data_IF_789218948659
#
_entry.id   IF_789218948659
#
_cell.length_a   1.000
_cell.length_b   1.000
_cell.length_c   1.000
_cell.angle_alpha   90.00
_cell.angle_beta   90.00
_cell.angle_gamma   90.00
#
_symmetry.space_group_name_H-M   'P 1'
#
loop_
_entity.id
_entity.type
_entity.pdbx_description
1 polymer ?
#
# COMPACT_ATOMS: atom_id res chain seq x y z
N UNK A 1 18.82 3.32 5.76
CA UNK A 1 20.39 3.01 5.94
C UNK A 1 20.98 3.70 4.98
N UNK A 2 22.19 4.26 5.65
CA UNK A 2 23.48 5.00 5.14
C UNK A 2 24.64 4.33 4.05
N UNK A 3 24.59 4.17 3.00
CA UNK A 3 25.67 3.39 2.80
C UNK A 3 27.30 3.16 3.50
N UNK A 4 27.13 4.45 4.00
CA UNK A 4 28.93 4.84 4.63
C UNK A 4 28.33 5.71 6.04
N UNK A 5 29.49 5.29 7.03
CA UNK A 5 29.44 6.33 8.42
C UNK A 5 29.71 7.40 7.79
N UNK A 6 30.23 8.02 7.00
CA UNK A 6 30.58 9.32 6.57
C UNK A 6 29.60 10.38 6.06
N UNK A 7 28.27 9.83 5.62
CA UNK A 7 27.01 9.67 5.26
C UNK A 7 25.96 9.94 6.01
N UNK A 8 26.14 8.78 7.37
CA UNK A 8 25.39 8.74 8.43
C UNK A 8 25.52 9.98 9.50
N UNK A 9 26.54 10.70 9.47
CA UNK A 9 27.09 11.70 10.12
C UNK A 9 26.10 13.43 9.90
N UNK A 10 25.99 13.62 8.79
CA UNK A 10 25.15 14.16 8.49
C UNK A 10 23.29 14.48 9.02
N UNK A 11 22.97 13.31 9.30
CA UNK A 11 21.92 13.09 10.03
C UNK A 11 21.99 13.34 11.60
N UNK A 12 22.96 12.91 11.96
CA UNK A 12 22.91 13.63 13.80
C UNK A 12 23.42 14.78 14.12
N UNK A 13 22.43 15.34 15.09
CA UNK A 13 22.31 16.92 15.39
C UNK A 13 23.37 16.98 16.38
N UNK A 14 24.27 17.59 16.98
CA UNK A 14 24.67 17.95 17.97
C UNK A 14 24.47 19.32 18.64
N UNK A 15 24.29 19.97 19.80
CA UNK A 15 24.45 20.94 20.47
C UNK A 15 25.81 21.15 21.77
N UNK A 16 26.81 21.45 21.22
CA UNK A 16 27.63 21.55 21.98
C UNK A 16 27.99 22.46 23.23
N UNK A 17 27.18 23.82 22.96
CA UNK A 17 26.75 25.27 23.63
C UNK A 17 25.78 25.03 24.20
N UNK A 18 25.35 23.52 24.56
CA UNK A 18 23.96 23.59 25.32
C UNK A 18 24.07 23.97 27.02
N UNK A 19 23.44 25.08 27.83
CA UNK A 19 24.00 24.96 29.04
C UNK A 19 23.71 23.94 30.01
N UNK A 20 22.95 23.15 29.37
CA UNK A 20 22.54 21.67 30.26
C UNK A 20 23.55 20.48 29.63
N UNK A 21 24.53 21.51 29.04
CA UNK A 21 25.68 19.76 28.47
C UNK A 21 25.51 19.46 27.04
N UNK A 22 26.64 18.83 26.74
CA UNK A 22 26.70 18.03 25.47
C UNK A 22 25.10 17.38 25.30
N UNK A 23 24.40 18.26 24.23
CA UNK A 23 23.39 17.52 23.88
C UNK A 23 23.30 16.67 21.93
N UNK A 24 23.30 15.43 22.02
CA UNK A 24 23.11 14.66 21.11
C UNK A 24 21.69 13.84 20.33
N UNK A 25 21.41 13.88 19.36
CA UNK A 25 20.20 12.80 18.82
C UNK A 25 20.54 12.44 17.46
N UNK A 26 20.43 11.21 17.14
CA UNK A 26 20.30 10.65 15.63
C UNK A 26 19.02 10.99 15.02
N UNK A 27 18.46 11.38 15.22
CA UNK A 27 17.30 11.68 14.48
C UNK A 27 16.22 12.87 14.85
N UNK A 28 15.15 13.07 14.22
CA UNK A 28 14.33 14.39 14.92
C UNK A 28 14.13 14.47 16.22
N UNK A 29 13.78 13.70 16.87
CA UNK A 29 13.03 13.62 18.25
C UNK A 29 14.26 13.33 19.21
N UNK A 30 14.29 13.81 20.05
CA UNK A 30 15.06 13.61 21.27
C UNK A 30 14.43 12.85 22.30
N UNK A 31 13.58 12.70 23.37
CA UNK A 31 12.76 11.48 23.73
C UNK A 31 11.62 11.08 22.55
N UNK A 32 11.75 9.58 22.94
CA UNK A 32 11.41 8.73 21.55
C UNK A 32 10.50 7.82 22.21
N UNK A 33 9.59 7.01 21.93
CA UNK A 33 8.67 6.00 22.59
C UNK A 33 9.35 4.84 21.95
N UNK A 34 10.53 3.82 23.04
CA UNK A 34 11.26 3.00 22.95
C UNK A 34 10.23 1.79 22.97
N UNK A 35 9.37 1.40 22.73
CA UNK A 35 8.49 0.07 22.57
C UNK A 35 7.96 0.41 21.21
N UNK A 36 7.57 0.97 20.28
CA UNK A 36 7.26 0.64 18.79
C UNK A 36 9.16 0.26 18.70
N UNK A 37 10.21 0.56 18.84
CA UNK A 37 11.50 0.02 18.68
C UNK A 37 11.70 -1.80 19.02
N UNK A 38 10.92 -2.08 20.35
CA UNK A 38 11.11 -3.14 20.54
C UNK A 38 10.20 -3.82 20.21
N UNK A 39 9.35 -3.63 19.61
CA UNK A 39 7.67 -3.95 19.00
C UNK A 39 8.47 -3.98 17.61
N UNK A 40 8.89 -3.38 16.60
CA UNK A 40 9.51 -3.86 15.85
C UNK A 40 10.87 -4.74 15.36
N UNK A 41 11.63 -4.86 16.75
CA UNK A 41 12.73 -6.07 16.88
C UNK A 41 11.57 -7.32 16.89
N UNK A 42 11.03 -7.36 17.91
CA UNK A 42 9.95 -8.64 18.32
C UNK A 42 9.26 -9.14 16.89
N UNK A 43 8.75 -8.41 15.77
CA UNK A 43 7.90 -8.72 14.58
C UNK A 43 9.73 -8.87 13.69
N UNK A 44 10.61 -8.54 13.47
CA UNK A 44 11.46 -9.10 13.04
C UNK A 44 11.92 -10.35 13.33
N UNK A 45 12.06 -10.41 14.61
CA UNK A 45 12.62 -12.27 15.04
C UNK A 45 10.80 -13.08 15.07
N UNK A 46 9.75 -13.26 15.28
CA UNK A 46 8.96 -13.53 15.10
C UNK A 46 8.51 -14.09 13.50
N UNK A 47 8.74 -13.02 12.92
CA UNK A 47 8.50 -13.53 11.37
C UNK A 47 10.32 -14.38 10.89
N UNK A 48 11.18 -14.28 11.33
CA UNK A 48 12.58 -14.57 10.82
C UNK A 48 12.68 -14.35 8.91
N UNK A 49 13.40 -14.52 8.26
CA UNK A 49 13.83 -14.87 6.99
C UNK A 49 12.86 -15.26 6.29
N UNK A 50 11.74 -16.68 6.65
CA UNK A 50 10.94 -17.20 6.22
C UNK A 50 10.01 -16.64 5.75
N UNK A 51 9.20 -16.26 7.07
CA UNK A 51 7.92 -15.93 7.71
C UNK A 51 8.40 -14.45 6.49
N UNK A 52 8.81 -13.67 6.36
CA UNK A 52 8.95 -12.74 5.77
C UNK A 52 8.94 -13.19 3.62
N UNK A 53 9.73 -14.22 3.22
CA UNK A 53 9.37 -14.47 2.12
C UNK A 53 8.23 -15.28 2.07
N UNK A 54 7.97 -15.91 2.78
CA UNK A 54 6.25 -17.27 2.56
C UNK A 54 5.15 -15.66 2.58
N UNK A 55 5.29 -14.52 3.31
CA UNK A 55 4.71 -13.27 3.34
C UNK A 55 4.09 -12.77 1.73
N UNK A 56 5.71 -12.36 1.87
CA UNK A 56 6.06 -11.76 0.00
C UNK A 56 5.77 -12.69 -0.88
N UNK A 57 5.65 -14.15 -0.71
CA UNK A 57 4.92 -14.96 -1.81
C UNK A 57 3.33 -14.80 -1.74
N UNK A 58 2.80 -14.89 -0.80
CA UNK A 58 1.34 -14.20 -0.84
C UNK A 58 1.02 -13.52 -1.30
N UNK A 59 1.61 -12.13 -0.66
CA UNK A 59 1.25 -10.88 -1.19
C UNK A 59 1.03 -10.52 -2.23
N UNK A 60 2.40 -11.24 -3.23
CA UNK A 60 3.02 -10.64 -4.48
C UNK A 60 1.63 -11.85 -5.46
N UNK A 61 1.72 -13.07 -5.10
CA UNK A 61 0.55 -13.97 -5.81
C UNK A 61 -1.05 -13.52 -5.71
N UNK A 62 -1.46 -12.87 -4.41
CA UNK A 62 -2.90 -12.22 -4.50
C UNK A 62 -2.94 -10.91 -5.27
N UNK A 63 -1.68 -10.13 -5.41
CA UNK A 63 -1.33 -9.39 -6.41
C UNK A 63 -1.38 -9.56 -7.54
N UNK A 64 -0.79 -10.36 -8.28
CA UNK A 64 -1.20 -11.04 -9.57
C UNK A 64 -2.40 -11.57 -10.11
N UNK A 65 -3.03 -12.12 -8.91
CA UNK A 65 -4.20 -12.79 -9.08
C UNK A 65 -5.11 -11.28 -9.61
N UNK A 66 -5.45 -10.64 -8.52
CA UNK A 66 -6.30 -9.38 -8.74
C UNK A 66 -6.19 -8.97 -9.75
N UNK A 67 -4.41 -8.39 -10.06
CA UNK A 67 -4.85 -7.60 -11.43
C UNK A 67 -4.86 -8.25 -12.37
N UNK A 68 -4.38 -9.48 -12.81
CA UNK A 68 -4.93 -10.21 -14.39
C UNK A 68 -6.23 -10.68 -14.42
N UNK A 69 -7.77 -10.10 -13.09
CA UNK A 69 -8.85 -10.49 -13.31
C UNK A 69 -9.43 -9.08 -13.21
N UNK A 70 -8.83 -7.81 -12.58
CA UNK A 70 -9.28 -6.53 -12.64
C UNK A 70 -9.44 -6.46 -14.29
N UNK A 71 -8.24 -6.48 -14.94
CA UNK A 71 -8.35 -6.32 -16.49
C UNK A 71 -9.24 -7.05 -17.60
N UNK A 72 -10.07 -7.38 -16.78
CA UNK A 72 -11.35 -8.85 -17.53
C UNK A 72 -12.89 -8.08 -16.94
N UNK A 73 -12.43 -7.07 -16.40
CA UNK A 73 -13.49 -6.33 -16.45
C UNK A 73 -13.60 -5.14 -16.86
N UNK A 74 -14.58 -5.00 -17.91
CA UNK A 74 -14.82 -4.02 -19.05
C UNK A 74 -14.74 -2.81 -18.34
N UNK A 75 -14.10 -1.58 -19.04
CA UNK A 75 -13.99 -0.44 -18.76
C UNK A 75 -13.14 -0.35 -17.70
N UNK A 76 -12.21 -1.16 -17.09
CA UNK A 76 -11.06 -1.25 -16.55
C UNK A 76 -9.70 -1.20 -16.78
N UNK A 77 -9.04 -0.50 -16.35
CA UNK A 77 -7.78 -0.32 -17.20
C UNK A 77 -6.23 -0.28 -16.13
N UNK A 78 -5.79 -0.90 -15.82
CA UNK A 78 -4.37 -0.58 -15.39
C UNK A 78 -3.41 -0.02 -15.53
N UNK A 79 -2.83 1.01 -14.83
CA UNK A 79 -1.65 2.34 -15.02
C UNK A 79 -0.75 1.88 -15.35
N UNK A 80 -0.55 0.67 -14.61
CA UNK A 80 1.22 -0.10 -14.97
C UNK A 80 0.77 -1.54 -15.55
N UNK A 81 1.12 -1.71 -16.43
CA UNK A 81 0.91 -2.84 -17.62
C UNK A 81 1.72 -4.11 -16.58
N UNK A 82 2.32 -3.80 -15.95
CA UNK A 82 2.57 -5.25 -14.79
C UNK A 82 2.44 -5.12 -13.31
N UNK A 83 2.06 -6.48 -12.94
CA UNK A 83 1.80 -6.19 -11.40
C UNK A 83 2.75 -7.29 -10.46
N UNK A 84 4.39 -6.37 -10.91
CA UNK A 84 5.59 -7.05 -9.82
C UNK A 84 5.73 -6.50 -8.48
N UNK A 85 4.67 -5.52 -8.44
CA UNK A 85 4.80 -5.32 -6.54
C UNK A 85 3.45 -5.17 -6.18
N UNK A 86 3.10 -4.83 -4.74
CA UNK A 86 2.13 -5.26 -4.17
C UNK A 86 0.90 -3.81 -4.35
N UNK A 87 0.98 -3.14 -5.45
CA UNK A 87 0.12 -1.83 -5.68
C UNK A 87 -0.38 -2.35 -7.01
N UNK A 88 -1.38 -2.17 -7.05
CA UNK A 88 -2.65 -2.09 -8.37
C UNK A 88 -3.32 -1.03 -8.49
N UNK A 89 -2.22 0.07 -9.25
CA UNK A 89 -3.37 1.26 -9.87
C UNK A 89 -4.20 1.21 -11.27
N UNK A 90 -5.46 1.75 -11.01
CA UNK A 90 -6.16 1.20 -12.12
C UNK A 90 -6.99 2.40 -12.33
N UNK A 91 -7.76 2.61 -13.54
CA UNK A 91 -8.30 3.79 -13.98
C UNK A 91 -9.50 2.85 -14.67
N UNK A 92 -10.20 4.04 -15.17
CA UNK A 92 -11.42 3.79 -16.03
C UNK A 92 -11.49 4.99 -17.07
N UNK A 93 -11.86 5.22 -18.54
CA UNK A 93 -12.31 6.06 -19.64
C UNK A 93 -13.86 5.93 -19.75
N UNK A 94 -15.00 5.35 -18.88
CA UNK A 94 -16.05 4.59 -19.34
C UNK A 94 -17.06 5.35 -17.99
N UNK A 95 -16.69 5.27 -17.00
CA UNK A 95 -17.06 6.44 -16.18
C UNK A 95 -15.94 6.46 -15.02
N UNK A 96 -16.98 7.39 -14.16
CA UNK A 96 -15.81 8.39 -12.77
C UNK A 96 -15.41 7.13 -11.93
N UNK A 97 -13.89 7.25 -12.05
CA UNK A 97 -13.00 5.98 -10.86
C UNK A 97 -13.49 6.22 -9.56
N UNK A 98 -13.75 7.46 -9.43
CA UNK A 98 -13.63 7.91 -7.93
C UNK A 98 -15.49 7.50 -7.44
N UNK A 99 -16.25 7.47 -8.23
CA UNK A 99 -17.33 7.00 -7.66
C UNK A 99 -17.52 5.46 -7.79
N UNK A 100 -16.92 4.97 -8.45
CA UNK A 100 -16.49 3.43 -8.39
C UNK A 100 -15.81 2.53 -6.56
N UNK A 101 -14.91 4.19 -6.60
CA UNK A 101 -14.39 3.63 -5.08
C UNK A 101 -14.95 4.12 -3.99
N UNK A 102 -16.12 5.01 -3.69
CA UNK A 102 -16.68 5.52 -2.56
C UNK A 102 -17.99 4.44 -3.09
N UNK A 103 -18.65 3.43 -3.85
CA UNK A 103 -19.20 2.37 -4.03
C UNK A 103 -18.34 1.18 -3.59
N UNK A 104 -17.42 0.99 -3.38
CA UNK A 104 -16.31 -0.04 -3.12
C UNK A 104 -15.91 0.02 -1.64
N UNK A 105 -15.92 1.34 -1.16
CA UNK A 105 -15.65 1.63 0.52
C UNK A 105 -17.21 1.38 1.14
N UNK A 106 -17.86 1.46 0.51
CA UNK A 106 -19.46 1.40 1.39
C UNK A 106 -19.53 -0.11 1.82
N UNK A 107 -18.67 -0.80 0.93
CA UNK A 107 -18.15 -2.39 1.04
C UNK A 107 -17.43 -3.04 1.75
N UNK A 108 -16.47 -1.97 2.41
CA UNK A 108 -15.65 -2.14 2.88
C UNK A 108 -14.45 -2.30 2.49
N UNK A 109 -14.24 -2.41 1.01
CA UNK A 109 -13.17 -2.04 0.27
C UNK A 109 -12.97 -0.64 -0.06
N UNK A 110 -11.69 -0.18 0.97
CA UNK A 110 -10.96 1.36 0.72
C UNK A 110 -9.71 1.45 0.17
N UNK A 111 -10.25 1.66 -1.66
CA UNK A 111 -9.25 2.35 -2.15
C UNK A 111 -8.72 3.42 -2.27
N UNK A 112 -7.30 3.93 -2.88
CA UNK A 112 -6.72 5.54 -2.47
C UNK A 112 -6.75 6.00 -3.81
N UNK A 113 -7.46 7.36 -3.31
CA UNK A 113 -7.07 7.63 -4.70
C UNK A 113 -5.95 8.07 -5.47
N UNK A 114 -6.16 8.79 -6.66
CA UNK A 114 -4.73 8.98 -7.76
C UNK A 114 -5.54 10.33 -8.42
N UNK A 115 -4.04 11.07 -8.68
CA UNK A 115 -4.68 12.11 -9.53
C UNK A 115 -3.55 12.15 -10.34
N UNK A 116 -3.57 12.38 -11.81
CA UNK A 116 -2.45 12.95 -12.85
C UNK A 116 -1.95 11.60 -13.38
N UNK A 117 -2.85 10.50 -13.96
CA UNK A 117 -4.25 10.56 -14.17
C UNK A 117 -5.39 10.39 -12.91
N UNK A 118 -6.70 10.53 -13.13
CA UNK A 118 -7.39 10.43 -12.33
C UNK A 118 -7.50 8.75 -12.14
N UNK A 119 -7.30 8.23 -11.05
CA UNK A 119 -7.26 6.49 -10.88
C UNK A 119 -7.34 6.38 -9.46
N UNK A 120 -7.44 5.18 -8.72
CA UNK A 120 -7.51 4.63 -7.80
C UNK A 120 -6.52 3.44 -7.65
N UNK A 121 -5.93 3.38 -6.44
CA UNK A 121 -5.12 1.77 -6.19
C UNK A 121 -5.44 0.88 -4.98
N UNK A 122 -5.08 -0.28 -5.60
CA UNK A 122 -5.49 -1.27 -3.85
C UNK A 122 -3.73 -1.33 -3.52
N UNK A 123 -3.27 -1.18 -2.25
CA UNK A 123 -2.15 -1.76 -1.31
C UNK A 123 -2.75 -3.05 -0.87
N UNK A 124 -2.09 -4.37 -1.51
CA UNK A 124 -1.97 -5.58 -1.40
C UNK A 124 -1.54 -5.99 0.15
N UNK A 125 -1.91 -6.23 0.85
CA UNK A 125 -1.64 -7.01 2.07
C UNK A 125 -1.97 -8.50 2.41
N UNK A 126 -1.42 -8.93 4.30
CA UNK A 126 -1.55 -10.13 3.82
C UNK A 126 -3.05 -10.54 4.62
N UNK A 127 -4.07 -9.22 4.40
CA UNK A 127 -5.55 -9.19 4.87
C UNK A 127 -6.28 -9.80 3.64
N UNK A 128 -5.31 -9.06 2.38
CA UNK A 128 -6.41 -9.66 1.18
C UNK A 128 -5.93 -11.17 0.58
N UNK A 129 -4.96 -11.29 1.31
CA UNK A 129 -4.65 -12.53 0.98
C UNK A 129 -5.55 -13.67 1.78
N UNK A 130 -6.10 -13.25 2.47
CA UNK A 130 -6.45 -14.41 3.22
C UNK A 130 -7.75 -15.11 2.43
N UNK A 131 -8.16 -16.60 2.47
CA UNK A 131 -9.15 -17.00 1.74
C UNK A 131 -10.84 -16.20 1.34
N UNK A 132 -10.34 -16.46 0.15
CA UNK A 132 -12.00 -15.36 -0.20
C UNK A 132 -12.31 -14.18 -0.49
N UNK A 133 -11.34 -13.38 0.39
CA UNK A 133 -10.95 -11.82 0.22
C UNK A 133 -11.03 -11.17 -1.04
N UNK A 134 -9.45 -11.73 -1.57
CA UNK A 134 -9.13 -11.18 -3.30
C UNK A 134 -10.52 -11.39 -4.14
N UNK A 135 -11.36 -12.64 -4.35
CA UNK A 135 -12.24 -12.83 -4.87
C UNK A 135 -13.78 -12.22 -4.64
N UNK A 136 -14.04 -11.98 -3.56
CA UNK A 136 -15.18 -10.71 -3.06
C UNK A 136 -14.69 -9.57 -3.28
N UNK A 137 -13.35 -9.14 -3.45
CA UNK A 137 -12.89 -7.96 -3.60
C UNK A 137 -13.58 -7.52 -5.21
N UNK A 138 -12.76 -8.90 -6.09
CA UNK A 138 -13.04 -8.59 -7.27
C UNK A 138 -14.76 -8.62 -7.93
N UNK A 139 -15.38 -9.45 -7.29
CA UNK A 139 -17.10 -9.65 -7.03
C UNK A 139 -17.78 -8.22 -7.08
N UNK A 140 -17.33 -7.51 -5.98
CA UNK A 140 -17.66 -5.92 -5.45
C UNK A 140 -17.14 -5.17 -6.78
N UNK A 141 -16.64 -5.02 -7.28
CA UNK A 141 -15.56 -4.24 -8.39
C UNK A 141 -16.34 -4.49 -9.61
N UNK A 142 -16.44 -5.89 -10.17
CA UNK A 142 -17.36 -6.33 -11.68
C UNK A 142 -18.50 -5.48 -11.16
N UNK A 143 -19.21 -6.04 -9.85
CA UNK A 143 -20.83 -5.21 -10.00
C UNK A 143 -20.94 -3.85 -9.86
N UNK A 144 -20.21 -3.05 -9.07
CA UNK A 144 -20.27 -2.11 -9.29
C UNK A 144 -19.52 -1.11 -10.91
N UNK A 145 -18.39 -1.69 -11.47
CA UNK A 145 -18.34 -1.27 -12.72
C UNK A 145 -19.40 -1.55 -13.44
N UNK A 146 -20.34 -2.70 -13.56
CA UNK A 146 -21.36 -2.89 -14.44
C UNK A 146 -22.47 -1.74 -14.16
N UNK A 147 -22.52 -1.75 -12.82
CA UNK A 147 -23.59 -0.53 -12.76
C UNK A 147 -23.53 0.37 -12.50
N UNK A 148 -22.13 1.49 -13.37
CA UNK A 148 -21.44 2.62 -13.71
C UNK A 148 -21.69 2.77 -14.79
N UNK A 149 -21.28 1.70 -15.62
CA UNK A 149 -21.27 1.75 -16.97
C UNK A 149 -22.92 1.64 -17.80
N UNK A 150 -24.00 0.93 -16.78
CA UNK A 150 -25.09 1.56 -17.66
C UNK A 150 -25.80 2.73 -17.43
N UNK A 151 -25.22 3.41 -16.38
CA UNK A 151 -25.43 4.75 -15.88
C UNK A 151 -24.73 5.63 -17.19
N UNK A 152 -24.00 5.49 -17.63
CA UNK A 152 -23.08 6.79 -18.36
C UNK A 152 -23.89 6.26 -19.76
N UNK A 153 -24.77 5.34 -19.95
CA UNK A 153 -25.71 5.65 -21.52
C UNK A 153 -26.79 6.18 -21.17
N UNK A 154 -27.06 6.90 -19.89
CA UNK A 154 -29.07 7.63 -20.02
C UNK A 154 -27.65 8.88 -19.79
#
# INVERSE_FOLDING_TARGET
MFRTKELRRFHTFAFPDYPGGLYVTSGVSGSRPGYVTACAWAALLLNGQNGFVDGCRQVVSTTRYIAERLVKIPGLVLLCPTAETTVIPFTSQVFDIYQLMKNCGKRGFLLNPLQFPCGVHLGVTMEHAKPGVADQFLAVVREEAELLQLRSFF
#
